data_IF_866707233186
#
_entry.id   IF_866707233186
#
_cell.length_a   1.000
_cell.length_b   1.000
_cell.length_c   1.000
_cell.angle_alpha   90.00
_cell.angle_beta   90.00
_cell.angle_gamma   90.00
#
_symmetry.space_group_name_H-M   'P 1'
#
loop_
_entity.id
_entity.type
_entity.pdbx_description
1 polymer ?
#
# COMPACT_ATOMS: atom_id res chain seq x y z
N UNK A 1 -19.37 -10.16 -0.07
CA UNK A 1 -19.28 -8.72 -0.09
C UNK A 1 -18.68 -8.67 -1.51
N UNK A 2 -19.11 -7.65 -2.33
CA UNK A 2 -18.22 -7.00 -3.57
C UNK A 2 -16.99 -7.16 -3.73
N UNK A 3 -15.77 -6.59 -3.83
CA UNK A 3 -15.20 -5.56 -3.68
C UNK A 3 -14.99 -4.62 -4.76
N UNK A 4 -14.92 -3.11 -4.41
CA UNK A 4 -14.78 -2.03 -5.24
C UNK A 4 -13.91 -2.25 -6.50
N UNK A 5 -14.49 -1.89 -7.33
CA UNK A 5 -14.39 -1.95 -8.83
C UNK A 5 -12.50 -0.74 -9.29
N UNK A 6 -12.95 0.23 -7.89
CA UNK A 6 -11.89 1.00 -8.16
C UNK A 6 -10.86 0.66 -7.37
N UNK A 7 -10.99 -0.53 -6.01
CA UNK A 7 -9.73 -1.09 -5.29
C UNK A 7 -9.37 -1.72 -6.76
N UNK A 8 -9.67 -2.75 -7.23
CA UNK A 8 -9.12 -3.69 -8.48
C UNK A 8 -8.57 -3.17 -9.47
N UNK A 9 -9.10 -1.64 -10.15
CA UNK A 9 -8.75 -1.18 -11.10
C UNK A 9 -7.20 -0.45 -10.50
N UNK A 10 -6.93 -0.20 -8.96
CA UNK A 10 -5.33 0.43 -8.79
C UNK A 10 -4.96 -0.58 -8.58
N UNK A 11 -5.60 -1.73 -8.15
CA UNK A 11 -4.49 -2.60 -8.05
C UNK A 11 -4.11 -3.34 -8.95
N UNK A 12 -4.93 -3.35 -10.43
CA UNK A 12 -3.88 -4.42 -11.36
C UNK A 12 -3.12 -2.75 -11.74
N UNK A 13 -3.28 -1.89 -11.60
CA UNK A 13 -2.14 -0.91 -12.09
C UNK A 13 -1.03 -0.58 -11.27
N UNK A 14 -1.20 -0.99 -10.24
CA UNK A 14 0.14 -0.88 -8.96
C UNK A 14 0.71 -2.47 -9.18
N UNK A 15 0.00 -3.36 -9.28
CA UNK A 15 0.64 -4.63 -9.59
C UNK A 15 1.40 -4.67 -10.84
N UNK A 16 0.94 -4.03 -11.58
CA UNK A 16 1.65 -4.19 -13.01
C UNK A 16 2.28 -2.71 -13.33
N UNK A 17 2.88 -1.95 -12.21
CA UNK A 17 3.88 -1.55 -12.55
C UNK A 17 4.98 -1.73 -11.89
N UNK A 18 6.46 -1.49 -12.40
CA UNK A 18 7.70 -2.21 -12.03
C UNK A 18 8.13 -1.45 -10.39
N UNK A 19 8.64 -2.00 -9.70
CA UNK A 19 8.75 -1.30 -8.46
C UNK A 19 10.23 -0.22 -8.82
N UNK A 20 10.41 1.06 -8.13
CA UNK A 20 10.82 2.03 -8.94
C UNK A 20 12.43 1.74 -8.34
N UNK A 21 12.93 1.41 -9.81
CA UNK A 21 14.44 1.18 -9.60
C UNK A 21 15.51 2.08 -8.73
N UNK A 22 16.33 1.39 -7.85
CA UNK A 22 17.73 1.53 -7.12
C UNK A 22 16.99 2.09 -5.25
N UNK A 23 15.30 1.72 -5.45
CA UNK A 23 14.74 1.98 -4.34
C UNK A 23 14.64 0.24 -3.51
N UNK A 24 15.52 -1.17 -4.43
CA UNK A 24 15.16 -1.91 -3.76
C UNK A 24 15.97 -2.12 -2.69
N UNK A 25 15.34 -2.76 -1.33
CA UNK A 25 16.40 -2.55 0.10
C UNK A 25 16.71 -1.42 0.27
N UNK A 26 15.91 -0.27 -0.20
CA UNK A 26 16.74 1.27 -0.13
C UNK A 26 15.94 1.57 1.45
N UNK A 27 16.75 1.97 2.52
CA UNK A 27 16.32 2.55 3.48
C UNK A 27 16.18 4.09 3.90
N UNK A 28 15.20 4.63 3.95
CA UNK A 28 14.61 6.15 4.68
C UNK A 28 14.06 6.02 5.80
N UNK A 29 14.53 6.78 6.51
CA UNK A 29 14.24 6.98 8.07
C UNK A 29 14.02 5.47 8.93
N UNK A 30 15.15 5.06 8.41
CA UNK A 30 15.48 3.75 8.87
C UNK A 30 14.55 2.79 8.31
N UNK A 31 13.77 2.65 7.59
CA UNK A 31 12.47 1.78 6.65
C UNK A 31 12.82 1.36 5.57
N UNK A 32 12.83 0.19 5.22
CA UNK A 32 13.39 -0.74 3.65
C UNK A 32 12.20 -0.24 3.09
N UNK A 33 11.81 0.57 2.02
CA UNK A 33 11.03 0.18 1.35
C UNK A 33 10.16 -0.71 0.05
N UNK A 34 11.21 -2.05 0.09
CA UNK A 34 10.53 -2.87 -0.25
C UNK A 34 10.02 -3.78 0.32
N UNK A 35 10.03 -3.87 1.91
CA UNK A 35 9.49 -4.49 3.07
C UNK A 35 7.73 -3.80 3.01
N UNK A 36 8.41 -2.25 3.44
CA UNK A 36 6.72 -1.43 3.79
C UNK A 36 6.41 -1.93 2.29
N UNK A 37 6.68 -1.83 1.14
CA UNK A 37 5.90 -2.21 -0.05
C UNK A 37 5.03 -3.53 0.28
N UNK A 38 5.97 -4.74 0.40
CA UNK A 38 5.48 -5.88 0.48
C UNK A 38 4.19 -6.30 1.37
N UNK A 39 4.50 -5.18 2.83
CA UNK A 39 3.27 -5.75 3.92
C UNK A 39 2.25 -4.75 3.54
N UNK A 40 2.70 -3.61 2.89
CA UNK A 40 0.94 -2.82 2.44
C UNK A 40 0.41 -3.67 1.42
N UNK A 41 0.80 -4.30 0.31
CA UNK A 41 0.05 -4.96 -0.74
C UNK A 41 0.17 -6.18 -0.06
N UNK A 42 0.63 -6.66 0.64
CA UNK A 42 0.16 -8.09 1.38
C UNK A 42 -0.81 -7.96 2.49
N UNK A 43 -1.64 -7.13 3.05
CA UNK A 43 -2.99 -6.50 3.24
C UNK A 43 -3.60 -6.49 2.42
N UNK A 44 -3.45 -5.60 1.27
CA UNK A 44 -4.38 -5.40 -0.16
C UNK A 44 -4.66 -6.34 -0.33
N UNK A 45 -3.95 -7.17 -1.20
CA UNK A 45 -4.38 -9.00 -1.27
C UNK A 45 -4.94 -9.79 -0.32
N UNK A 46 -4.64 -9.74 0.64
CA UNK A 46 -5.78 -10.33 1.82
C UNK A 46 -7.64 -9.99 2.14
N UNK A 47 -7.50 -8.24 1.62
CA UNK A 47 -8.81 -7.76 1.81
C UNK A 47 -8.97 -8.61 0.44
N UNK A 48 -8.45 -8.13 -0.85
CA UNK A 48 -9.10 -8.93 -2.41
C UNK A 48 -9.18 -9.99 -1.91
N UNK A 49 -8.95 -10.97 -1.59
CA UNK A 49 -9.28 -12.88 -1.38
C UNK A 49 -10.55 -12.52 -0.46
N UNK A 50 -10.28 -12.37 0.47
CA UNK A 50 -11.40 -12.67 2.37
C UNK A 50 -12.78 -11.66 1.71
N UNK A 51 -12.42 -10.43 1.55
CA UNK A 51 -12.89 -9.06 1.20
C UNK A 51 -12.89 -9.03 3.00
N UNK A 52 -12.28 -8.96 3.75
CA UNK A 52 -12.25 -8.75 5.11
C UNK A 52 -10.66 -8.42 5.62
N UNK A 53 -10.22 -7.78 6.50
CA UNK A 53 -9.09 -7.38 7.70
C UNK A 53 -10.11 -7.48 9.13
N UNK A 54 -9.31 -8.18 9.87
CA UNK A 54 -9.95 -8.56 10.96
C UNK A 54 -9.58 -7.19 11.68
N UNK A 55 -9.61 -6.67 12.89
CA UNK A 55 -9.15 -5.45 13.23
C UNK A 55 -7.73 -5.08 13.83
N UNK A 56 -7.01 -5.86 14.22
CA UNK A 56 -5.47 -5.97 14.44
C UNK A 56 -4.60 -6.04 13.10
N UNK A 57 -5.42 -6.52 11.33
CA UNK A 57 -4.69 -6.60 10.35
C UNK A 57 -4.89 -5.04 10.13
N UNK A 58 -5.98 -4.52 10.16
CA UNK A 58 -6.41 -3.13 10.02
C UNK A 58 -5.46 -2.10 10.69
N UNK A 59 -5.16 -2.18 12.04
CA UNK A 59 -4.19 -1.36 12.93
C UNK A 59 -2.97 -1.38 12.29
N UNK A 60 -2.48 -2.36 11.64
CA UNK A 60 -1.24 -3.03 11.01
C UNK A 60 -1.18 -1.63 9.75
N UNK A 61 -2.29 -1.88 9.48
CA UNK A 61 -2.16 -1.46 7.51
C UNK A 61 -2.03 0.15 8.15
N UNK A 62 -3.14 0.60 9.07
CA UNK A 62 -2.80 2.11 9.27
C UNK A 62 -1.52 2.75 9.53
N UNK A 63 -1.17 1.57 10.36
CA UNK A 63 0.68 2.16 10.85
C UNK A 63 1.40 2.74 9.75
N UNK A 64 1.51 0.87 9.31
CA UNK A 64 2.47 1.63 7.43
C UNK A 64 1.93 2.15 7.07
N UNK A 65 0.94 2.73 6.62
CA UNK A 65 0.40 3.89 5.78
C UNK A 65 0.79 5.41 6.48
N UNK A 66 0.46 5.38 7.79
CA UNK A 66 1.23 6.39 8.30
C UNK A 66 3.23 6.77 8.36
N UNK A 67 3.49 5.82 8.40
CA UNK A 67 4.85 5.62 7.67
C UNK A 67 5.33 5.80 6.78
N UNK A 68 4.45 5.37 5.69
CA UNK A 68 4.58 5.38 4.18
C UNK A 68 4.27 6.85 3.81
N UNK A 69 3.66 7.39 4.49
CA UNK A 69 2.91 8.80 4.57
C UNK A 69 3.86 10.02 4.32
N UNK A 70 5.16 9.54 5.74
CA UNK A 70 6.56 9.96 6.10
C UNK A 70 7.23 9.86 5.22
N UNK A 71 7.57 8.57 4.62
CA UNK A 71 8.90 8.73 3.28
C UNK A 71 8.47 8.93 1.89
N UNK A 72 6.66 9.06 1.83
CA UNK A 72 6.35 10.08 0.53
C UNK A 72 6.94 11.83 0.59
N UNK A 73 6.92 12.43 1.66
CA UNK A 73 7.61 13.68 1.75
C UNK A 73 9.12 13.45 0.98
N UNK A 74 9.56 13.07 1.06
CA UNK A 74 11.17 12.62 0.63
C UNK A 74 11.35 12.05 -0.56
N UNK A 75 10.45 11.98 -1.50
CA UNK A 75 10.07 11.36 -2.50
C UNK A 75 9.83 12.42 -3.56
N UNK A 76 10.23 12.29 -4.90
CA UNK A 76 10.15 13.44 -6.00
C UNK A 76 9.86 13.13 -7.65
N UNK A 77 10.04 12.12 -7.96
CA UNK A 77 10.25 11.34 -9.10
C UNK A 77 9.06 10.21 -9.44
N UNK A 78 9.34 8.97 -10.46
CA UNK A 78 8.63 7.96 -10.18
C UNK A 78 8.00 7.05 -9.26
N UNK A 79 9.50 7.35 -8.34
CA UNK A 79 9.04 6.39 -6.79
C UNK A 79 7.79 7.37 -6.32
N UNK A 80 7.86 8.31 -5.92
CA UNK A 80 6.29 9.35 -6.08
C UNK A 80 5.10 9.25 -6.02
N UNK A 81 5.31 8.73 -7.51
CA UNK A 81 4.05 8.20 -7.95
C UNK A 81 3.82 6.62 -8.03
N UNK A 82 4.47 5.94 -7.94
CA UNK A 82 4.88 5.17 -7.34
C UNK A 82 3.96 4.51 -5.78
N UNK A 83 4.45 5.02 -4.82
CA UNK A 83 4.24 4.89 -3.46
C UNK A 83 2.94 5.85 -3.15
N UNK A 84 2.65 6.78 -4.05
CA UNK A 84 1.00 7.08 -3.60
C UNK A 84 -0.01 6.89 -4.18
N UNK A 85 0.35 5.55 -5.37
CA UNK A 85 -0.60 4.49 -5.44
C UNK A 85 -0.95 3.43 -4.54
N UNK A 86 0.57 3.27 -3.88
CA UNK A 86 0.23 2.14 -2.96
C UNK A 86 -0.50 2.88 -1.96
N UNK A 87 -0.64 3.61 -1.19
CA UNK A 87 -0.65 4.51 -0.11
C UNK A 87 -2.41 4.78 -0.52
N UNK A 88 -2.78 5.26 -1.92
CA UNK A 88 -4.23 5.38 -1.92
C UNK A 88 -5.01 4.17 -2.33
N UNK A 89 -4.05 3.00 -2.20
CA UNK A 89 -5.17 2.05 -2.34
C UNK A 89 -5.31 0.87 -0.65
N UNK A 90 -3.91 1.23 -0.22
CA UNK A 90 -4.21 1.05 1.40
C UNK A 90 -5.33 1.47 1.91
N UNK A 91 -5.55 2.94 1.75
CA UNK A 91 -6.49 3.76 2.12
C UNK A 91 -7.94 3.31 1.64
N UNK A 92 -8.23 3.16 0.81
CA UNK A 92 -9.50 2.60 0.47
C UNK A 92 -9.99 1.26 1.01
N UNK A 93 -8.65 0.48 0.81
CA UNK A 93 -8.97 -1.10 1.70
C UNK A 93 -9.23 -0.94 3.07
N UNK A 94 -8.64 0.50 4.03
CA UNK A 94 -8.70 0.47 5.02
C UNK A 94 -10.26 1.42 5.50
N UNK A 95 -11.13 1.99 4.24
CA UNK A 95 -12.15 2.57 4.65
C UNK A 95 -13.61 1.68 4.34
N UNK A 96 -13.18 0.45 3.07
CA UNK A 96 -13.84 -0.34 2.87
C UNK A 96 -14.29 -1.72 3.99
N UNK A 97 -13.02 -1.91 4.83
CA UNK A 97 -13.04 -3.07 6.03
C UNK A 97 -13.30 -2.35 6.87
N UNK A 98 -13.32 -1.39 7.25
CA UNK A 98 -13.81 -0.94 8.45
C UNK A 98 -15.36 -0.50 8.37
N UNK A 99 -16.71 -0.81 7.33
CA UNK A 99 -17.99 -0.57 6.93
C UNK A 99 -18.20 -2.38 7.78
#
# INVERSE_FOLDING_TARGET
MEIPSEILTLWEQYSSTAFPKGYGGKEINGMDLSFLDAEIAGFVRMYLSDGKLDYHRMQNLRERVLELNTILLMLESEELAYFSRLRELANLVLQEAGK
#
